data_IF_320649576279
#
_entry.id   IF_320649576279
#
_cell.length_a   1.000
_cell.length_b   1.000
_cell.length_c   1.000
_cell.angle_alpha   90.00
_cell.angle_beta   90.00
_cell.angle_gamma   90.00
#
_symmetry.space_group_name_H-M   'P 1'
#
loop_
_entity.id
_entity.type
_entity.pdbx_description
1 polymer ?
#
# COMPACT_ATOMS: atom_id res chain seq x y z
N UNK A 1 -13.16 -5.50 6.94
CA UNK A 1 -12.50 -6.46 7.19
C UNK A 1 -11.53 -6.41 8.28
N UNK A 2 -11.11 -7.14 9.08
CA UNK A 2 -10.22 -6.78 10.49
C UNK A 2 -9.68 -8.15 10.84
N UNK A 3 -8.23 -7.84 11.47
CA UNK A 3 -7.23 -9.26 11.74
C UNK A 3 -7.43 -8.90 12.71
N UNK A 4 -7.33 -9.65 13.79
CA UNK A 4 -7.18 -9.56 15.31
C UNK A 4 -6.26 -10.88 16.21
N UNK A 5 -5.60 -10.69 16.90
CA UNK A 5 -4.57 -11.44 17.54
C UNK A 5 -5.44 -11.80 18.87
N UNK A 6 -5.79 -13.16 18.69
CA UNK A 6 -6.54 -13.47 20.02
C UNK A 6 -6.07 -13.49 21.09
N UNK A 7 -4.72 -14.04 21.67
CA UNK A 7 -4.49 -14.20 22.34
C UNK A 7 -3.56 -13.02 23.09
N UNK A 8 -3.48 -11.60 22.13
CA UNK A 8 -3.15 -10.36 22.56
C UNK A 8 -4.57 -9.67 22.98
N UNK A 9 -5.74 -9.45 23.33
CA UNK A 9 -6.85 -8.88 22.89
C UNK A 9 -6.53 -7.41 22.97
N UNK A 10 -5.62 -6.83 23.89
CA UNK A 10 -5.34 -5.15 23.92
C UNK A 10 -4.75 -4.92 22.60
N UNK A 11 -4.12 -5.67 21.74
CA UNK A 11 -3.61 -4.92 20.37
C UNK A 11 -4.56 -5.59 19.61
N UNK A 12 -5.38 -3.72 19.40
CA UNK A 12 -6.34 -3.31 18.45
C UNK A 12 -6.09 -4.30 16.91
N UNK A 13 -7.75 -4.03 16.53
CA UNK A 13 -7.53 -5.03 14.81
C UNK A 13 -6.59 -4.06 13.99
N UNK A 14 -5.65 -5.05 13.05
CA UNK A 14 -5.42 -4.61 11.79
C UNK A 14 -6.64 -4.16 10.86
N UNK A 15 -6.98 -3.12 10.36
CA UNK A 15 -7.73 -3.41 8.92
C UNK A 15 -6.79 -1.74 7.80
N UNK A 16 -7.28 -2.59 6.52
CA UNK A 16 -6.90 -1.56 5.40
C UNK A 16 -7.98 -0.21 5.83
N UNK A 17 -7.33 0.99 5.83
CA UNK A 17 -8.80 2.02 5.92
C UNK A 17 -8.09 3.48 4.93
N UNK A 18 -8.01 3.36 4.04
CA UNK A 18 -7.91 4.17 3.57
C UNK A 18 -8.98 6.00 3.34
N UNK A 19 -9.90 5.90 4.15
CA UNK A 19 -10.42 6.96 4.49
C UNK A 19 -9.63 7.53 5.91
N UNK A 20 -9.23 6.75 6.73
CA UNK A 20 -8.88 7.08 7.75
C UNK A 20 -8.16 8.51 7.95
N UNK A 21 -8.32 9.48 9.10
CA UNK A 21 -7.55 10.46 9.60
C UNK A 21 -6.09 10.44 9.02
N UNK A 22 -4.93 9.31 9.72
CA UNK A 22 -3.96 9.83 9.36
C UNK A 22 -3.60 9.62 7.59
N UNK A 23 -4.58 8.92 7.23
CA UNK A 23 -3.95 9.23 5.61
C UNK A 23 -4.21 10.14 4.94
N UNK A 24 -5.78 10.52 5.50
CA UNK A 24 -6.17 11.95 5.06
C UNK A 24 -5.53 13.13 4.90
N UNK A 25 -5.12 13.37 6.44
CA UNK A 25 -4.00 13.90 7.08
C UNK A 25 -2.55 14.24 5.81
N UNK A 26 -1.70 13.05 5.76
CA UNK A 26 -1.01 12.09 5.02
C UNK A 26 -1.36 12.81 3.47
N UNK A 27 -2.18 12.40 2.80
CA UNK A 27 -2.40 13.19 1.83
C UNK A 27 -2.63 14.29 1.54
N UNK A 28 -3.51 15.30 2.62
CA UNK A 28 -3.59 16.88 2.75
C UNK A 28 -2.29 17.80 2.80
N UNK A 29 -1.59 16.93 3.60
CA UNK A 29 -0.38 18.20 4.57
C UNK A 29 0.88 17.55 4.34
N UNK A 30 1.08 16.07 3.50
CA UNK A 30 2.27 15.62 3.50
C UNK A 30 3.00 15.78 2.82
N UNK A 31 4.70 15.75 2.40
CA UNK A 31 5.35 16.83 1.99
C UNK A 31 5.24 16.90 -0.21
N UNK A 32 4.08 15.90 -0.22
CA UNK A 32 3.79 15.37 -1.46
C UNK A 32 4.73 15.20 -2.51
N UNK A 33 5.06 15.87 -3.90
CA UNK A 33 6.11 15.41 -5.00
C UNK A 33 7.15 15.14 -3.85
N UNK A 34 7.80 15.95 -2.82
CA UNK A 34 8.85 15.74 -2.14
C UNK A 34 9.21 14.87 -0.92
N UNK A 35 7.84 14.16 -0.88
CA UNK A 35 8.09 12.87 0.11
C UNK A 35 8.93 11.50 -0.58
N UNK A 36 9.90 11.42 0.63
CA UNK A 36 11.13 10.48 0.53
C UNK A 36 10.72 9.23 -0.87
N UNK A 37 9.41 8.57 -0.74
CA UNK A 37 8.86 7.82 -1.79
C UNK A 37 8.64 8.71 -3.18
N UNK A 38 8.19 9.57 -2.92
CA UNK A 38 8.02 10.19 -4.61
C UNK A 38 9.33 10.82 -5.34
N UNK A 39 10.21 10.92 -4.53
CA UNK A 39 11.92 11.14 -4.84
C UNK A 39 12.41 9.34 -4.94
N UNK A 40 12.29 8.79 -4.37
CA UNK A 40 12.68 7.16 -4.76
C UNK A 40 11.98 6.87 -6.06
N UNK A 41 10.76 6.79 -6.49
CA UNK A 41 10.15 6.39 -7.78
C UNK A 41 10.73 7.54 -8.77
N UNK A 42 11.41 8.80 -8.82
CA UNK A 42 11.81 9.76 -9.75
C UNK A 42 10.51 10.45 -9.87
N UNK A 43 9.38 11.00 -9.33
CA UNK A 43 8.18 11.32 -9.17
C UNK A 43 8.63 13.33 -9.71
N UNK A 44 9.58 13.76 -9.28
CA UNK A 44 10.11 14.81 -9.58
C UNK A 44 10.08 15.25 -11.02
N UNK A 45 9.30 16.28 -10.96
CA UNK A 45 9.24 17.27 -12.70
C UNK A 45 8.23 16.32 -13.65
N UNK A 46 7.84 14.92 -12.98
CA UNK A 46 6.66 14.43 -13.94
C UNK A 46 5.05 14.59 -13.53
N UNK A 47 4.47 14.39 -14.24
CA UNK A 47 2.99 14.38 -13.51
C UNK A 47 2.25 13.08 -13.21
N UNK A 48 2.56 12.38 -13.85
CA UNK A 48 2.41 11.07 -13.51
C UNK A 48 3.52 9.79 -13.71
N UNK A 49 3.28 8.67 -12.84
CA UNK A 49 4.20 7.42 -13.35
C UNK A 49 3.15 6.31 -13.20
N UNK A 50 3.22 5.32 -13.75
CA UNK A 50 2.80 4.01 -13.48
C UNK A 50 3.94 3.48 -12.59
N UNK A 51 3.69 2.77 -11.46
CA UNK A 51 4.34 2.40 -10.50
C UNK A 51 3.29 1.10 -10.19
N UNK A 52 4.61 -0.11 -10.23
CA UNK A 52 4.16 -1.36 -9.74
C UNK A 52 5.05 -1.75 -8.41
N UNK A 53 4.20 -1.48 -7.36
CA UNK A 53 4.47 -1.81 -5.62
C UNK A 53 4.92 -3.33 -5.57
N UNK A 54 5.76 -4.10 -6.16
CA UNK A 54 6.17 -5.13 -5.63
C UNK A 54 6.03 -5.55 -4.15
N UNK A 55 6.01 -5.04 -3.14
CA UNK A 55 5.65 -5.49 -1.83
C UNK A 55 4.58 -4.44 -1.12
N UNK A 56 3.45 -4.24 -1.49
CA UNK A 56 2.11 -4.03 -1.48
C UNK A 56 1.44 -3.89 -0.01
N UNK A 57 2.19 -4.71 0.99
CA UNK A 57 1.43 -4.85 2.80
C UNK A 57 -0.52 -4.20 2.58
N UNK A 58 -0.16 -3.21 3.34
CA UNK A 58 -1.34 -2.85 3.72
C UNK A 58 -1.58 -1.66 2.73
N UNK A 59 -1.23 -1.40 1.77
CA UNK A 59 -1.10 -0.29 0.34
C UNK A 59 -1.03 0.98 1.21
N UNK A 60 -0.23 1.34 1.82
CA UNK A 60 -0.34 2.58 2.47
C UNK A 60 0.60 3.46 1.74
N UNK A 61 1.95 3.09 0.81
CA UNK A 61 2.58 3.75 0.01
C UNK A 61 1.83 4.07 -1.78
N UNK A 62 1.55 3.00 -1.98
CA UNK A 62 0.69 2.74 -2.87
C UNK A 62 -0.32 4.01 -2.88
N UNK A 63 -1.28 3.86 -1.37
CA UNK A 63 -2.16 4.81 -1.64
C UNK A 63 -1.48 6.63 -1.92
N UNK A 64 -0.82 6.39 -1.07
CA UNK A 64 0.30 7.88 -1.42
C UNK A 64 0.22 8.58 -2.40
N UNK A 65 1.75 7.26 -3.18
CA UNK A 65 1.24 7.67 -5.15
C UNK A 65 0.77 7.40 -5.57
N UNK A 66 -0.67 6.90 -5.41
CA UNK A 66 -1.61 7.41 -6.06
C UNK A 66 -2.26 9.01 -6.03
N UNK A 67 -2.59 9.38 -4.65
CA UNK A 67 -2.91 10.40 -4.44
C UNK A 67 -2.28 11.33 -5.35
N UNK A 68 -0.50 11.50 -5.80
CA UNK A 68 -0.10 12.48 -6.02
C UNK A 68 -0.16 12.00 -7.74
N UNK A 69 -1.06 11.91 -8.12
CA UNK A 69 -1.56 11.27 -9.59
C UNK A 69 -1.40 9.65 -10.42
N UNK A 70 0.12 9.53 -9.56
CA UNK A 70 0.27 8.04 -10.08
C UNK A 70 -0.62 6.92 -10.18
N UNK A 71 -0.23 5.61 -11.47
CA UNK A 71 -1.01 4.63 -11.45
C UNK A 71 -0.15 3.82 -10.83
N UNK A 72 -0.94 2.88 -9.55
CA UNK A 72 -0.44 2.18 -8.75
C UNK A 72 -0.52 0.95 -9.24
N UNK A 73 -0.42 -0.19 -9.67
CA UNK A 73 -0.60 -1.67 -9.76
C UNK A 73 0.55 -2.48 -8.10
N UNK A 74 -0.40 -3.17 -7.52
CA UNK A 74 0.19 -3.89 -6.20
C UNK A 74 0.28 -5.15 -5.85
N UNK A 75 1.47 -5.79 -5.84
CA UNK A 75 1.68 -7.15 -5.68
C UNK A 75 1.62 -7.64 -4.48
N UNK A 76 0.41 -8.27 -3.70
CA UNK A 76 1.04 -9.20 -2.17
C UNK A 76 0.30 -10.53 -2.49
N UNK A 77 2.01 -11.06 -1.56
CA UNK A 77 2.09 -12.52 -1.69
C UNK A 77 0.98 -12.93 -0.20
N UNK A 78 0.64 -12.71 0.42
CA UNK A 78 -0.01 -13.20 1.73
C UNK A 78 -1.84 -12.71 1.45
N UNK A 79 -2.24 -13.72 1.18
CA UNK A 79 -3.33 -14.10 0.93
C UNK A 79 -4.20 -13.75 2.19
N UNK A 80 -3.55 -12.95 3.12
CA UNK A 80 -4.77 -12.59 4.59
C UNK A 80 -4.40 -11.34 4.10
N UNK A 81 -3.25 -10.37 3.88
CA UNK A 81 -3.03 -8.79 3.51
C UNK A 81 -3.60 -8.94 2.35
N UNK A 82 -3.39 -9.77 1.37
CA UNK A 82 -4.22 -8.73 0.22
C UNK A 82 -5.72 -9.15 0.53
N UNK A 83 -6.19 -9.54 1.59
CA UNK A 83 -7.83 -9.68 1.68
C UNK A 83 -8.36 -8.46 2.63
N UNK A 84 -7.24 -7.97 2.81
CA UNK A 84 -7.27 -6.67 4.17
C UNK A 84 -7.29 -5.49 2.89
N UNK A 85 -6.16 -5.65 2.21
CA UNK A 85 -6.62 -4.96 0.93
C UNK A 85 -7.15 -4.14 0.41
N UNK A 86 -8.40 -5.99 -0.22
CA UNK A 86 -8.83 -5.38 -1.40
C UNK A 86 -9.97 -5.20 -0.66
N UNK A 87 -10.47 -5.57 0.97
CA UNK A 87 -11.64 -4.78 1.45
C UNK A 87 -11.74 -3.65 1.68
N UNK A 88 -10.36 -3.00 1.89
CA UNK A 88 -10.10 -1.57 2.16
C UNK A 88 -10.55 -0.32 0.78
N UNK A 89 -9.92 -1.31 -0.47
CA UNK A 89 -10.16 -1.01 -1.89
C UNK A 89 -11.16 -0.82 -2.08
N UNK A 90 -12.20 -2.33 -1.93
CA UNK A 90 -13.93 -2.00 -1.84
C UNK A 90 -14.76 -0.96 -1.39
N UNK A 91 -14.21 -0.71 -0.03
CA UNK A 91 -14.75 0.42 0.84
C UNK A 91 -14.51 1.99 0.61
N UNK A 92 -13.27 1.88 0.23
CA UNK A 92 -12.69 3.57 -0.67
C UNK A 92 -12.89 3.60 -1.93
N UNK A 93 -13.56 2.41 -2.75
CA UNK A 93 -14.73 2.79 -4.04
C UNK A 93 -15.71 2.94 -3.97
N UNK A 94 -16.51 2.98 -2.07
CA UNK A 94 -18.35 3.56 -2.09
C UNK A 94 -17.71 5.15 -1.04
N UNK A 95 -16.61 5.67 -1.24
CA UNK A 95 -15.99 6.60 -0.19
C UNK A 95 -16.88 7.85 -0.83
N UNK A 96 -17.17 8.85 -0.65
CA UNK A 96 -17.55 10.42 -0.77
C UNK A 96 -16.15 10.94 -1.93
N UNK A 97 -15.10 10.82 -0.84
CA UNK A 97 -14.15 11.52 -1.61
C UNK A 97 -13.04 10.77 -2.47
N UNK A 98 -12.78 9.45 -2.15
CA UNK A 98 -11.71 8.56 -2.92
C UNK A 98 -12.58 7.95 -4.04
N UNK A 99 -13.47 7.69 -4.23
CA UNK A 99 -14.56 7.21 -5.28
C UNK A 99 -14.24 7.65 -6.64
N UNK A 100 -13.86 9.08 -6.26
CA UNK A 100 -13.59 9.67 -8.21
C UNK A 100 -12.51 9.22 -8.48
N UNK A 101 -11.51 8.69 -7.75
CA UNK A 101 -10.10 8.71 -8.36
C UNK A 101 -9.19 7.71 -8.62
N UNK A 102 -9.58 6.76 -6.94
CA UNK A 102 -8.94 5.64 -6.25
C UNK A 102 -8.79 4.47 -7.33
N UNK A 103 -10.46 4.34 -7.17
CA UNK A 103 -10.48 2.95 -8.29
C UNK A 103 -9.59 2.89 -9.94
N UNK A 104 -9.36 4.25 -10.46
CA UNK A 104 -8.90 3.97 -11.58
C UNK A 104 -7.38 4.43 -11.49
N UNK A 105 -6.93 4.09 -10.30
CA UNK A 105 -5.55 4.69 -9.88
C UNK A 105 -4.91 3.36 -9.02
N UNK A 106 -5.34 2.77 -8.35
CA UNK A 106 -4.95 1.24 -7.67
C UNK A 106 -6.18 0.08 -7.78
N UNK A 107 -4.68 -1.00 -8.80
CA UNK A 107 -4.89 -1.91 -8.71
C UNK A 107 -4.29 -2.91 -8.16
N UNK A 108 -5.05 -4.17 -7.39
CA UNK A 108 -4.34 -5.33 -6.90
C UNK A 108 -4.08 -7.06 -7.06
N UNK A 109 -3.25 -7.59 -7.23
CA UNK A 109 -2.79 -8.70 -7.78
C UNK A 109 -2.31 -9.15 -6.40
N UNK A 110 -3.13 -10.33 -6.24
CA UNK A 110 -2.53 -11.79 -5.31
C UNK A 110 -1.67 -12.26 -6.20
N UNK A 111 -0.63 -12.60 -5.10
CA UNK A 111 0.40 -13.37 -5.88
C UNK A 111 1.78 -13.06 -5.47
N UNK A 112 3.21 -13.85 -5.73
CA UNK A 112 4.20 -13.39 -5.30
C UNK A 112 4.86 -12.78 -6.55
N UNK A 113 5.56 -11.82 -6.66
CA UNK A 113 5.70 -10.69 -7.35
C UNK A 113 6.70 -11.46 -7.95
N UNK A 114 8.05 -12.41 -8.23
CA UNK A 114 8.56 -12.70 -9.10
C UNK A 114 7.58 -13.25 -9.85
N UNK A 115 7.10 -14.22 -9.79
CA UNK A 115 6.25 -15.74 -10.49
C UNK A 115 5.44 -14.37 -11.71
N UNK A 116 4.60 -13.29 -11.16
CA UNK A 116 3.48 -12.16 -11.61
C UNK A 116 4.58 -11.41 -12.60
N UNK A 117 5.55 -11.17 -11.91
CA UNK A 117 6.47 -10.36 -13.06
C UNK A 117 7.18 -11.36 -14.03
N UNK A 118 7.44 -12.73 -14.22
CA UNK A 118 7.50 -13.45 -15.73
C UNK A 118 6.66 -13.51 -16.52
N UNK A 119 5.36 -13.39 -15.97
CA UNK A 119 4.18 -13.79 -16.75
C UNK A 119 3.56 -12.44 -16.94
N UNK A 120 4.32 -10.96 -17.11
CA UNK A 120 3.50 -9.98 -17.04
C UNK A 120 2.80 -9.34 -17.98
N UNK A 121 1.82 -9.67 -18.42
CA UNK A 121 1.08 -9.53 -19.68
C UNK A 121 0.22 -8.22 -19.34
N UNK A 122 0.12 -6.91 -18.56
CA UNK A 122 -0.28 -5.77 -18.36
C UNK A 122 0.42 -5.00 -18.82
N UNK A 123 -0.54 -3.51 -18.35
CA UNK A 123 0.77 -2.36 -19.17
C UNK A 123 2.40 -2.27 -18.41
N UNK A 124 3.82 -2.71 -19.21
CA UNK A 124 5.13 -2.03 -18.56
C UNK A 124 4.66 -1.15 -17.16
N UNK A 125 4.98 -1.25 -16.18
CA UNK A 125 5.43 -0.07 -15.29
C UNK A 125 6.89 0.67 -15.94
N UNK A 126 6.42 1.85 -15.14
CA UNK A 126 7.89 2.81 -15.47
C UNK A 126 8.95 2.75 -14.17
N UNK A 127 8.42 2.16 -13.26
CA UNK A 127 9.28 2.16 -12.03
C UNK A 127 8.65 0.91 -10.95
N UNK A 128 9.43 -0.11 -10.32
CA UNK A 128 9.17 -1.20 -9.85
C UNK A 128 9.64 -0.50 -8.53
N UNK A 129 8.52 -0.51 -7.31
CA UNK A 129 8.88 -0.28 -6.10
C UNK A 129 9.31 -1.25 -5.60
N UNK A 130 10.03 -1.13 -4.48
CA UNK A 130 10.31 -2.63 -3.50
C UNK A 130 10.64 -1.93 -2.07
N UNK A 131 9.98 -2.07 -1.06
CA UNK A 131 10.04 -2.07 0.38
C UNK A 131 10.05 -3.15 1.21
N UNK A 132 10.42 -4.05 0.97
CA UNK A 132 10.24 -5.32 2.10
C UNK A 132 10.70 -5.16 3.29
N UNK A 133 9.79 -5.68 4.34
CA UNK A 133 9.67 -5.49 5.71
C UNK A 133 10.57 -6.85 6.19
N UNK A 134 11.48 -6.53 6.62
CA UNK A 134 13.25 -7.33 6.56
C UNK A 134 12.22 -7.48 8.12
N UNK A 135 12.66 -9.02 8.49
CA UNK A 135 12.88 -9.47 10.05
C UNK A 135 14.20 -8.86 10.95
N UNK A 136 13.41 -7.71 11.73
CA UNK A 136 14.21 -7.11 12.82
C UNK A 136 15.28 -7.60 13.46
N UNK A 137 16.51 -6.69 13.14
CA UNK A 137 17.64 -7.41 14.67
C UNK A 137 16.95 -7.01 15.60
N UNK A 138 17.02 -7.36 16.33
CA UNK A 138 16.87 -7.47 18.24
C UNK A 138 16.84 -6.39 18.33
N UNK A 139 16.77 -4.86 18.20
CA UNK A 139 16.44 -3.95 19.10
C UNK A 139 15.47 -3.59 19.74
N UNK A 140 15.61 -2.85 20.90
CA UNK A 140 14.64 -3.01 22.05
C UNK A 140 13.56 -1.41 21.57
N UNK A 141 13.25 -1.35 20.69
CA UNK A 141 12.03 -0.39 19.95
C UNK A 141 10.66 -1.54 19.61
N UNK A 142 9.67 -1.14 20.11
CA UNK A 142 8.66 -1.40 19.96
C UNK A 142 7.90 -1.90 18.26
N UNK A 143 8.02 -3.20 17.54
CA UNK A 143 7.62 -3.51 16.62
C UNK A 143 6.12 -2.90 16.46
N UNK A 144 5.97 -1.91 15.27
CA UNK A 144 4.61 -1.79 14.83
C UNK A 144 3.77 -2.97 15.10
N UNK A 145 2.33 -2.46 15.56
CA UNK A 145 1.48 -3.47 15.56
C UNK A 145 1.31 -4.69 14.05
N UNK A 146 1.24 -3.91 13.32
CA UNK A 146 0.88 -4.51 11.73
C UNK A 146 2.18 -5.40 11.16
N UNK A 147 3.18 -5.01 11.84
CA UNK A 147 4.21 -6.21 11.62
C UNK A 147 5.01 -7.40 12.40
N UNK A 148 4.14 -7.10 13.68
CA UNK A 148 3.95 -8.60 14.20
C UNK A 148 3.00 -9.50 13.76
N UNK A 149 1.75 -9.09 13.43
CA UNK A 149 0.68 -9.94 12.82
C UNK A 149 1.29 -10.82 11.58
N UNK A 150 1.92 -9.76 10.88
CA UNK A 150 2.63 -10.54 9.36
C UNK A 150 4.27 -10.95 9.38
N UNK A 151 4.83 -11.55 10.84
CA UNK A 151 5.89 -12.05 10.36
C UNK A 151 5.30 -13.87 11.19
#
# INVERSE_FOLDING_TARGET
LELRQLDEPKVGAVKVDFASDALTFRRLHGGGKKEAIARAIGLKGKDSLHVLDATAGLGRDAFVLASLGCVVDMIERSSVVAALLQDGLKRAACDTELSAWMPAKMQLFHGIAVELLNDWSHKKPDVVYLDPMFPHRKTNAAVKKEMRLFQ
#
